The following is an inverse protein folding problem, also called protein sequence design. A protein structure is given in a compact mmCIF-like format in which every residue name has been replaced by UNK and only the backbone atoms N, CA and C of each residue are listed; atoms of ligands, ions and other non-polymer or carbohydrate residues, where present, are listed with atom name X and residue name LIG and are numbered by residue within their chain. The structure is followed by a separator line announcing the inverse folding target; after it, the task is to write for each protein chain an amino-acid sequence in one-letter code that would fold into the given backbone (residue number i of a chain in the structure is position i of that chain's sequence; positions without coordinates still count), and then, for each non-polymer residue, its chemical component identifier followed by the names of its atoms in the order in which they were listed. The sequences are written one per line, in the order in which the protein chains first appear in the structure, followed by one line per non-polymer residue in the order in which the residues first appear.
data_IF_078659934113
#
_entry.id   IF_078659934113
#
_cell.length_a   1.000
_cell.length_b   1.000
_cell.length_c   1.000
_cell.angle_alpha   90.00
_cell.angle_beta   90.00
_cell.angle_gamma   90.00
#
_symmetry.space_group_name_H-M   'P 1'
#
loop_
_entity.id
_entity.type
_entity.pdbx_description
1 polymer ?
#
# COMPACT_ATOMS: atom_id res chain seq x y z
N UNK A 1 -23.38 3.51 -13.13
CA UNK A 1 -22.17 2.36 -13.23
C UNK A 1 -23.04 1.89 -11.99
N UNK A 2 -23.42 0.29 -12.17
CA UNK A 2 -24.09 -0.10 -11.01
C UNK A 2 -22.78 -1.06 -10.23
N UNK A 3 -23.18 -0.52 -8.86
CA UNK A 3 -21.86 -1.06 -7.95
C UNK A 3 -22.42 -1.58 -6.96
N UNK A 4 -21.49 -3.13 -6.77
CA UNK A 4 -21.78 -3.62 -5.59
C UNK A 4 -20.71 -4.35 -4.68
N UNK A 5 -20.93 -3.85 -3.24
CA UNK A 5 -20.18 -4.45 -2.41
C UNK A 5 -20.19 -5.80 -1.66
N UNK A 6 -19.40 -6.65 -1.91
CA UNK A 6 -19.19 -7.95 -1.19
C UNK A 6 -18.69 -7.58 0.13
N UNK A 7 -18.87 -8.59 1.10
CA UNK A 7 -17.70 -8.51 2.19
C UNK A 7 -17.73 -9.63 2.85
N UNK A 8 -16.48 -10.21 3.11
CA UNK A 8 -16.45 -11.63 3.74
C UNK A 8 -15.39 -11.35 5.18
N UNK A 9 -16.14 -11.72 6.42
CA UNK A 9 -16.00 -12.07 7.50
C UNK A 9 -14.63 -12.84 7.77
N UNK A 10 -13.74 -12.73 8.14
CA UNK A 10 -12.50 -13.17 8.51
C UNK A 10 -13.10 -14.64 10.07
N UNK A 11 -12.10 -15.28 10.24
CA UNK A 11 -12.69 -16.45 11.09
C UNK A 11 -12.07 -16.12 12.14
N UNK A 12 -11.11 -15.33 12.54
CA UNK A 12 -10.80 -14.76 13.94
C UNK A 12 -11.14 -13.37 13.94
N UNK A 13 -11.68 -13.05 15.13
CA UNK A 13 -11.98 -11.49 15.73
C UNK A 13 -10.31 -11.23 15.81
N UNK A 14 -10.13 -9.71 15.90
CA UNK A 14 -9.17 -8.87 16.18
C UNK A 14 -8.58 -9.35 15.35
N UNK A 15 -8.46 -9.17 14.11
CA UNK A 15 -7.42 -9.64 13.32
C UNK A 15 -6.84 -8.49 12.57
N UNK A 16 -7.40 -7.63 12.42
CA UNK A 16 -7.56 -5.82 11.72
C UNK A 16 -6.42 -5.78 10.57
N UNK A 17 -7.19 -6.34 9.47
CA UNK A 17 -6.79 -6.65 8.29
C UNK A 17 -6.21 -5.15 7.79
N UNK A 18 -5.24 -5.14 7.05
CA UNK A 18 -4.93 -4.23 6.52
C UNK A 18 -3.91 -3.50 5.21
N UNK A 19 -2.33 -4.10 5.24
CA UNK A 19 -2.00 -4.32 3.42
C UNK A 19 -2.88 -5.53 2.79
N UNK A 20 -3.06 -5.31 1.81
CA UNK A 20 -3.65 -6.04 0.70
C UNK A 20 -3.12 -6.16 -0.79
N UNK A 21 -2.95 -7.39 -1.50
CA UNK A 21 -2.47 -7.67 -2.98
C UNK A 21 -2.85 -9.02 -3.43
N UNK A 22 -2.83 -8.89 -4.37
CA UNK A 22 -2.65 -10.18 -5.50
C UNK A 22 -1.94 -10.42 -5.67
N UNK A 23 -1.85 -12.15 -5.30
CA UNK A 23 -1.13 -12.95 -5.27
C UNK A 23 -0.71 -13.31 -6.58
N UNK A 24 0.33 -14.49 -6.24
CA UNK A 24 0.61 -15.04 -8.21
C UNK A 24 -0.20 -16.37 -8.06
N UNK A 25 -0.99 -17.08 -7.24
CA UNK A 25 -1.97 -17.81 -7.34
C UNK A 25 -3.06 -17.23 -7.63
N UNK A 26 -3.55 -16.01 -8.17
CA UNK A 26 -4.56 -15.28 -8.59
C UNK A 26 -5.54 -15.08 -7.13
N UNK A 27 -5.42 -15.16 -5.85
CA UNK A 27 -6.16 -14.88 -4.72
C UNK A 27 -5.52 -13.88 -4.26
N UNK A 28 -6.38 -13.22 -3.45
CA UNK A 28 -6.09 -12.15 -2.83
C UNK A 28 -5.46 -12.26 -1.44
N UNK A 29 -4.07 -11.73 -0.90
CA UNK A 29 -3.49 -11.87 0.34
C UNK A 29 -3.63 -10.77 0.92
N UNK A 30 -3.45 -10.96 2.32
CA UNK A 30 -3.48 -9.53 3.10
C UNK A 30 -3.19 -9.55 4.44
N UNK A 31 -2.37 -8.66 4.72
CA UNK A 31 -1.76 -8.61 6.68
C UNK A 31 -2.77 -8.44 7.33
N UNK A 32 -2.64 -9.28 8.22
CA UNK A 32 -3.86 -9.30 9.46
C UNK A 32 -2.80 -8.49 10.98
N UNK A 33 -2.59 -6.89 10.60
CA UNK A 33 -1.83 -6.58 11.97
C UNK A 33 -2.04 -7.01 13.28
N UNK A 34 -3.36 -7.04 13.92
CA UNK A 34 -3.41 -7.09 14.92
C UNK A 34 -3.72 -8.23 15.07
N UNK A 35 -3.67 -9.31 14.21
CA UNK A 35 -3.89 -10.55 14.30
C UNK A 35 -2.61 -11.66 14.21
N UNK A 36 -1.38 -10.99 13.98
CA UNK A 36 -0.15 -11.34 13.62
C UNK A 36 -0.21 -12.31 12.84
N UNK A 37 -0.97 -12.39 11.39
CA UNK A 37 -1.02 -13.15 10.04
C UNK A 37 -1.01 -12.72 9.10
N UNK A 38 -0.90 -13.16 8.22
CA UNK A 38 -0.92 -13.66 7.10
C UNK A 38 -1.93 -14.15 6.57
N UNK A 39 -3.30 -13.58 6.23
CA UNK A 39 -4.60 -14.12 5.36
C UNK A 39 -4.41 -14.04 4.14
N UNK A 40 -5.20 -15.21 3.17
CA UNK A 40 -5.60 -15.68 1.99
C UNK A 40 -6.85 -15.58 1.66
N UNK A 41 -7.18 -14.76 0.89
CA UNK A 41 -8.99 -15.07 0.39
C UNK A 41 -9.34 -15.97 -1.15
N UNK A 42 -9.68 -16.59 -1.23
CA UNK A 42 -9.90 -17.32 -2.38
C UNK A 42 -10.44 -16.35 -3.59
N UNK A 43 -11.02 -16.69 -5.23
CA UNK A 43 -12.09 -15.90 -5.74
C UNK A 43 -13.24 -16.51 -4.71
N UNK A 44 -13.54 -17.54 -4.58
CA UNK A 44 -14.56 -18.34 -3.49
C UNK A 44 -15.01 -17.99 -2.49
N UNK A 45 -14.25 -16.70 -1.71
CA UNK A 45 -14.43 -16.47 -0.68
C UNK A 45 -13.92 -17.54 0.70
N UNK A 46 -12.90 -18.52 -0.11
CA UNK A 46 -12.21 -19.59 1.12
C UNK A 46 -11.20 -18.41 2.15
N UNK A 47 -11.19 -18.35 2.88
CA UNK A 47 -10.08 -18.23 3.39
C UNK A 47 -9.19 -18.90 4.16
N UNK A 48 -7.89 -18.33 4.26
CA UNK A 48 -6.89 -19.30 5.05
C UNK A 48 -6.01 -18.51 5.58
N UNK A 49 -5.37 -18.81 6.74
CA UNK A 49 -4.96 -17.49 7.85
C UNK A 49 -3.24 -18.47 8.24
N UNK A 50 -2.10 -17.52 8.18
CA UNK A 50 -1.24 -18.27 8.29
C UNK A 50 -0.24 -17.19 9.30
N UNK A 51 0.41 -18.16 10.65
CA UNK A 51 0.91 -17.25 11.75
C UNK A 51 2.05 -17.12 11.39
N UNK A 52 2.16 -15.10 11.33
CA UNK A 52 3.73 -15.14 11.84
C UNK A 52 4.42 -15.66 12.63
N UNK A 53 6.01 -15.98 12.48
CA UNK A 53 6.67 -16.93 13.64
C UNK A 53 7.11 -15.48 14.62
N UNK A 54 7.55 -14.33 14.44
CA UNK A 54 7.70 -13.80 15.30
C UNK A 54 6.15 -12.99 16.19
N UNK A 55 6.48 -13.11 17.42
CA UNK A 55 5.02 -12.21 17.51
C UNK A 55 4.98 -11.12 18.03
N UNK A 56 3.91 -10.31 17.81
CA UNK A 56 3.35 -9.11 17.53
C UNK A 56 4.47 -8.40 16.48
N UNK A 57 4.39 -9.06 15.80
CA UNK A 57 5.54 -8.45 14.46
C UNK A 57 4.56 -6.70 13.44
N UNK A 58 3.36 -6.36 13.92
CA UNK A 58 3.47 -5.43 13.82
C UNK A 58 3.30 -5.56 12.10
N UNK A 59 2.63 -6.37 11.45
CA UNK A 59 2.22 -6.83 10.27
C UNK A 59 1.49 -5.17 9.38
N UNK A 60 2.68 -4.40 8.26
CA UNK A 60 1.86 -3.61 7.90
C UNK A 60 1.64 -3.78 5.76
N UNK A 61 2.81 -3.44 5.20
CA UNK A 61 2.03 -3.71 3.75
C UNK A 61 2.94 -5.48 3.40
N UNK A 62 1.68 -6.06 2.15
CA UNK A 62 2.44 -6.72 1.67
C UNK A 62 2.04 -7.07 0.12
N UNK A 63 3.21 -7.07 -0.66
CA UNK A 63 2.92 -7.32 -2.28
C UNK A 63 3.64 -8.35 -2.99
N UNK A 64 3.49 -8.69 -3.99
CA UNK A 64 3.70 -9.78 -4.81
C UNK A 64 5.50 -9.77 -5.30
N UNK A 65 6.33 -10.34 -4.77
CA UNK A 65 7.52 -10.52 -5.92
C UNK A 65 7.53 -11.14 -7.01
N UNK A 66 8.83 -11.28 -7.62
CA UNK A 66 9.41 -11.77 -9.26
C UNK A 66 9.34 -13.21 -8.85
N UNK A 67 9.82 -13.74 -8.07
CA UNK A 67 9.98 -15.20 -6.95
C UNK A 67 9.01 -15.74 -6.76
N UNK A 68 7.63 -15.22 -7.56
CA UNK A 68 6.17 -16.16 -6.94
C UNK A 68 6.15 -16.34 -5.62
N UNK A 69 6.46 -15.45 -4.70
CA UNK A 69 6.23 -15.32 -3.23
C UNK A 69 5.77 -14.08 -3.18
N UNK A 70 5.28 -14.04 -1.72
CA UNK A 70 4.78 -12.47 -1.36
C UNK A 70 5.79 -11.77 -0.30
N UNK A 71 6.15 -10.82 -0.14
CA UNK A 71 6.97 -10.23 0.93
C UNK A 71 6.13 -9.40 1.69
N UNK A 72 6.39 -9.36 2.81
CA UNK A 72 5.84 -8.71 3.39
C UNK A 72 6.54 -7.25 4.60
N UNK A 73 6.10 -6.48 5.29
CA UNK A 73 6.98 -5.72 6.42
C UNK A 73 6.48 -5.79 8.08
N UNK A 74 7.31 -5.98 8.88
CA UNK A 74 7.20 -6.13 9.98
C UNK A 74 7.73 -4.81 10.70
N UNK A 75 6.73 -4.14 10.87
CA UNK A 75 7.14 -2.76 11.34
C UNK A 75 7.86 -2.83 12.94
N UNK A 76 7.09 -3.43 13.59
CA UNK A 76 7.77 -3.81 15.18
C UNK A 76 8.58 -4.67 15.88
N UNK A 77 8.54 -5.81 14.73
CA UNK A 77 9.67 -6.44 14.65
C UNK A 77 11.09 -6.46 13.96
N UNK A 78 11.06 -4.91 12.95
CA UNK A 78 11.64 -4.59 12.35
C UNK A 78 12.37 -5.55 11.19
N UNK A 79 11.53 -6.24 11.11
CA UNK A 79 11.95 -7.24 9.62
C UNK A 79 11.32 -7.73 8.34
N UNK A 80 11.76 -8.16 7.67
CA UNK A 80 10.74 -8.66 6.10
C UNK A 80 10.51 -9.63 6.14
N UNK A 81 9.33 -10.31 5.92
CA UNK A 81 8.50 -11.24 6.18
C UNK A 81 8.65 -11.64 4.22
N UNK A 82 8.39 -13.07 4.10
CA UNK A 82 8.54 -13.80 2.66
C UNK A 82 7.61 -14.88 3.20
N UNK A 83 6.82 -14.98 2.29
CA UNK A 83 5.89 -16.15 2.50
C UNK A 83 5.85 -16.94 0.79
N UNK A 84 5.21 -18.12 0.84
CA UNK A 84 5.17 -18.88 -0.21
C UNK A 84 3.54 -18.83 -0.31
N UNK A 85 3.23 -19.26 -1.42
CA UNK A 85 1.79 -19.91 -1.76
C UNK A 85 0.98 -20.91 -0.96
N UNK A 86 1.90 -21.83 -0.57
CA UNK A 86 1.62 -23.26 0.96
C UNK A 86 1.88 -22.10 1.92
N UNK A 87 2.03 -21.32 2.80
CA UNK A 87 2.57 -20.35 3.37
C UNK A 87 3.36 -20.77 4.56
N UNK A 88 4.30 -21.19 3.81
CA UNK A 88 5.79 -21.31 4.82
C UNK A 88 6.73 -19.51 4.45
N UNK A 89 6.83 -19.53 6.05
CA UNK A 89 7.57 -18.10 5.94
C UNK A 89 9.10 -18.43 6.39
N UNK A 90 9.35 -17.08 6.15
CA UNK A 90 11.01 -16.98 6.38
C UNK A 90 11.28 -15.58 6.56
N UNK A 91 11.79 -14.77 7.15
CA UNK A 91 12.13 -13.37 8.27
C UNK A 91 13.54 -13.15 7.65
N UNK A 92 13.75 -12.11 7.42
CA UNK A 92 14.95 -11.06 7.36
C UNK A 92 15.32 -9.82 8.48
N UNK A 93 15.83 -9.98 8.98
CA UNK A 93 16.81 -8.86 9.77
C UNK A 93 17.14 -8.14 8.74
N UNK A 94 16.23 -6.49 9.57
CA UNK A 94 17.06 -5.11 8.34
C UNK A 94 18.00 -4.43 9.75
N UNK A 95 19.08 -4.20 9.08
CA UNK A 95 20.69 -4.06 8.97
C UNK A 95 20.54 -2.83 10.60
N UNK A 96 19.75 -1.57 10.35
CA UNK A 96 19.29 -0.44 11.13
C UNK A 96 18.18 -0.47 12.09
N UNK A 97 18.61 -0.61 13.49
CA UNK A 97 17.71 -1.08 14.18
C UNK A 97 16.29 0.28 14.70
N UNK A 98 15.31 -0.65 14.98
CA UNK A 98 14.05 0.25 14.99
C UNK A 98 13.81 0.93 13.72
N UNK A 99 14.26 0.85 12.60
CA UNK A 99 13.68 1.01 11.14
C UNK A 99 12.75 1.31 10.59
N UNK A 100 11.39 0.16 11.50
CA UNK A 100 10.66 0.58 11.21
C UNK A 100 9.33 0.45 9.79
N UNK A 101 9.78 -0.98 9.45
CA UNK A 101 9.52 -0.35 7.79
C UNK A 101 8.07 -1.07 7.62
N UNK A 102 7.82 -0.50 6.22
CA UNK A 102 6.20 0.03 6.39
C UNK A 102 5.49 -0.60 4.56
N UNK A 103 6.07 0.38 3.76
CA UNK A 103 5.66 -0.23 2.73
C UNK A 103 6.74 -0.66 1.74
N UNK A 104 6.10 -2.04 1.00
CA UNK A 104 7.00 -2.32 0.33
C UNK A 104 6.16 -3.01 -1.25
N UNK A 105 7.41 -2.85 -2.01
CA UNK A 105 7.33 -2.72 -3.76
C UNK A 105 8.28 -3.93 -4.60
N UNK A 106 7.88 -4.51 -5.73
CA UNK A 106 8.28 -4.88 -6.48
C UNK A 106 9.55 -4.02 -7.56
N UNK A 107 10.73 -3.87 -7.20
CA UNK A 107 11.47 -2.97 -7.96
C UNK A 107 11.90 -3.17 -9.61
N UNK A 108 12.05 -2.22 -10.27
CA UNK A 108 12.76 -2.40 -11.67
C UNK A 108 13.75 -3.36 -12.24
N UNK A 109 14.72 -3.50 -10.53
CA UNK A 109 15.90 -4.12 -10.47
C UNK A 109 15.17 -5.97 -10.03
N UNK A 110 14.06 -6.08 -9.87
CA UNK A 110 13.64 -7.64 -9.48
C UNK A 110 13.49 -7.65 -8.42
N UNK A 111 14.64 -7.09 -6.91
CA UNK A 111 14.53 -6.76 -5.87
C UNK A 111 12.98 -6.24 -5.27
N UNK A 112 12.80 -6.48 -3.87
CA UNK A 112 11.76 -5.80 -3.15
C UNK A 112 12.36 -4.50 -2.56
N UNK A 113 11.65 -3.52 -2.64
CA UNK A 113 12.06 -2.14 -2.30
C UNK A 113 11.21 -1.79 -1.24
N UNK A 114 11.71 -1.34 0.05
CA UNK A 114 10.59 -0.78 1.18
C UNK A 114 11.16 0.70 1.86
N UNK A 115 9.94 0.74 2.56
CA UNK A 115 10.51 2.10 3.24
C UNK A 115 10.34 1.81 4.81
N UNK A 116 11.42 2.50 5.55
CA UNK A 116 11.78 2.92 6.78
C UNK A 116 11.41 3.63 7.62
N UNK A 117 10.38 4.15 8.52
CA UNK A 117 9.61 4.91 8.66
C UNK A 117 10.39 5.80 9.89
N UNK A 118 10.91 4.87 10.92
CA UNK A 118 11.90 5.57 11.73
C UNK A 118 13.33 5.63 11.56
N UNK A 119 13.68 4.85 10.78
CA UNK A 119 15.23 4.99 10.08
C UNK A 119 15.26 5.89 8.97
N UNK A 120 14.37 6.61 8.26
CA UNK A 120 14.34 7.67 7.60
C UNK A 120 15.15 7.06 6.23
N UNK A 121 14.86 5.79 6.15
CA UNK A 121 15.73 5.32 4.77
C UNK A 121 14.70 4.91 3.90
N UNK A 122 15.13 4.31 2.84
CA UNK A 122 14.54 3.06 2.03
C UNK A 122 15.39 2.34 2.01
N UNK A 123 14.85 0.83 2.34
CA UNK A 123 15.80 -0.24 2.07
C UNK A 123 15.23 -1.36 0.71
N UNK A 124 15.85 -1.56 0.40
CA UNK A 124 16.07 -2.99 -0.48
C UNK A 124 16.37 -4.21 -0.30
N UNK A 125 15.86 -5.48 -0.56
CA UNK A 125 15.99 -6.57 -0.28
C UNK A 125 15.87 -7.54 -1.44
N UNK A 126 16.90 -8.39 -1.56
CA UNK A 126 16.99 -9.21 -2.77
C UNK A 126 16.57 -10.54 -2.84
N UNK A 127 16.15 -11.17 -3.69
CA UNK A 127 15.28 -12.52 -3.19
C UNK A 127 15.88 -13.59 -2.65
N UNK A 128 17.42 -13.85 -2.26
CA UNK A 128 18.18 -14.05 -1.15
C UNK A 128 18.75 -13.78 -0.19
N UNK A 129 17.65 -12.49 0.22
CA UNK A 129 17.20 -11.85 1.47
C UNK A 129 19.02 -11.03 2.09
N UNK A 130 19.78 -10.63 0.69
CA UNK A 130 20.60 -9.41 0.87
C UNK A 130 19.95 -7.88 0.82
N UNK A 131 20.25 -7.25 2.01
CA UNK A 131 19.68 -5.93 2.40
C UNK A 131 20.79 -4.91 2.32
N UNK A 132 19.79 -3.94 1.20
CA UNK A 132 20.70 -2.60 1.23
C UNK A 132 20.03 -1.74 1.50
N UNK A 133 20.66 -0.15 2.12
CA UNK A 133 19.75 1.22 2.88
C UNK A 133 20.32 2.19 2.03
N UNK A 134 19.24 3.24 2.05
CA UNK A 134 19.52 4.70 1.15
C UNK A 134 19.14 5.56 2.12
N UNK A 135 19.66 6.76 2.87
CA UNK A 135 19.68 7.89 3.60
C UNK A 135 18.95 8.67 2.98
N UNK A 136 17.46 9.30 3.41
CA UNK A 136 16.94 10.31 2.87
C UNK A 136 18.01 11.66 3.42
N UNK A 137 17.91 12.56 2.22
CA UNK A 137 18.17 13.90 2.64
C UNK A 137 17.91 14.43 3.47
N UNK A 138 16.68 14.40 4.12
CA UNK A 138 16.08 15.24 5.49
C UNK A 138 15.42 13.91 6.23
N UNK A 139 15.70 14.90 7.66
CA UNK A 139 15.31 13.89 9.11
C UNK A 139 14.40 13.95 9.25
N UNK A 140 13.65 13.07 9.71
CA UNK A 140 12.25 13.23 9.94
C UNK A 140 10.74 13.08 8.64
N UNK A 141 11.49 12.44 7.41
CA UNK A 141 10.46 12.31 6.66
C UNK A 141 9.37 11.47 6.43
N UNK A 142 9.31 10.51 7.12
CA UNK A 142 8.47 9.26 7.18
C UNK A 142 8.23 8.89 6.27
N UNK A 143 9.03 8.51 5.21
CA UNK A 143 8.56 7.46 4.40
C UNK A 143 7.76 6.62 4.42
N UNK A 144 6.75 6.28 3.76
CA UNK A 144 5.33 5.83 4.14
C UNK A 144 4.84 4.65 2.55
N UNK A 145 4.41 5.06 1.88
CA UNK A 145 3.97 4.08 0.54
C UNK A 145 5.52 3.97 -0.82
N UNK A 146 5.24 3.06 -1.08
CA UNK A 146 6.57 2.42 -2.00
C UNK A 146 6.05 1.96 -3.49
N UNK A 147 6.14 2.42 -4.51
CA UNK A 147 6.03 1.64 -6.10
C UNK A 147 7.13 1.95 -6.72
N UNK A 148 6.87 0.80 -8.09
CA UNK A 148 7.76 1.44 -8.70
C UNK A 148 6.95 2.65 -10.13
N UNK A 149 7.56 3.55 -10.37
CA UNK A 149 7.51 4.28 -11.42
C UNK A 149 7.26 4.07 -12.71
N UNK A 150 6.75 4.88 -13.52
CA UNK A 150 6.34 4.51 -15.03
C UNK A 150 7.89 4.88 -16.00
N UNK A 151 9.03 5.17 -15.08
CA UNK A 151 10.50 5.68 -15.35
C UNK A 151 11.74 4.91 -15.27
N UNK A 152 11.47 3.27 -14.70
CA UNK A 152 12.23 2.76 -13.85
C UNK A 152 12.99 2.98 -12.70
N UNK A 153 12.38 3.81 -11.97
CA UNK A 153 12.50 4.78 -10.65
C UNK A 153 11.49 3.68 -9.43
N UNK A 154 12.16 4.05 -8.57
CA UNK A 154 10.91 3.53 -7.27
C UNK A 154 10.92 5.11 -6.38
N UNK A 155 9.67 5.37 -6.63
CA UNK A 155 8.72 6.42 -5.77
C UNK A 155 7.91 5.88 -4.69
N UNK A 156 8.26 6.98 -3.74
CA UNK A 156 7.57 6.82 -2.67
C UNK A 156 7.05 8.11 -2.20
N UNK A 157 6.47 7.84 -0.84
CA UNK A 157 5.41 8.74 -0.10
C UNK A 157 5.95 9.30 0.83
N UNK A 158 6.61 10.81 1.47
CA UNK A 158 7.33 11.35 2.86
C UNK A 158 5.93 12.19 3.48
N UNK A 159 5.69 11.12 4.41
CA UNK A 159 4.48 11.84 5.20
C UNK A 159 4.89 13.15 5.78
N UNK A 160 5.70 13.29 6.69
CA UNK A 160 5.69 14.08 7.49
C UNK A 160 6.48 15.15 6.49
N UNK A 161 7.56 14.85 5.78
CA UNK A 161 8.55 15.71 4.31
C UNK A 161 7.77 15.87 3.68
N UNK A 162 6.07 16.03 3.59
CA UNK A 162 5.10 16.51 2.70
C UNK A 162 5.59 16.68 0.93
N UNK A 163 6.65 15.69 0.84
CA UNK A 163 7.00 15.34 -0.60
C UNK A 163 6.74 14.24 -1.32
N UNK A 164 7.07 14.20 -2.53
CA UNK A 164 7.22 12.60 -3.32
C UNK A 164 8.55 12.65 -3.26
N UNK A 165 9.21 11.25 -3.05
CA UNK A 165 10.95 11.72 -3.12
C UNK A 165 10.48 10.19 -4.58
N UNK A 166 11.65 10.03 -5.37
CA UNK A 166 12.10 9.26 -6.08
C UNK A 166 13.29 8.52 -6.13
N UNK A 167 13.60 7.34 -5.89
CA UNK A 167 14.74 6.74 -5.97
C UNK A 167 15.52 5.89 -7.44
N UNK A 168 16.57 5.80 -7.59
CA UNK A 168 17.29 5.53 -8.88
C UNK A 168 17.80 4.11 -8.60
N UNK A 169 17.90 3.21 -9.26
CA UNK A 169 18.58 1.49 -8.99
C UNK A 169 20.21 1.87 -8.39
N UNK A 170 20.18 3.10 -8.52
CA UNK A 170 22.03 3.05 -8.06
C UNK A 170 21.83 4.05 -7.11
N UNK A 171 20.87 4.67 -6.21
CA UNK A 171 20.59 5.39 -4.97
C UNK A 171 20.34 6.84 -5.44
N UNK A 172 20.52 7.16 -6.22
CA UNK A 172 20.23 8.52 -6.65
C UNK A 172 19.20 9.25 -5.81
N UNK A 173 19.00 10.47 -4.71
CA UNK A 173 17.10 10.41 -4.28
C UNK A 173 17.15 11.97 -4.85
N UNK A 174 15.34 11.96 -5.41
CA UNK A 174 15.38 13.19 -5.77
C UNK A 174 14.29 13.52 -5.26
N UNK A 175 13.65 14.68 -4.45
CA UNK A 175 12.29 14.90 -3.45
C UNK A 175 11.77 16.17 -4.27
N UNK A 176 10.29 15.69 -4.35
CA UNK A 176 9.14 16.98 -4.50
C UNK A 176 8.31 17.33 -3.32
N UNK A 177 8.52 18.75 -3.85
CA UNK A 177 7.48 19.25 -2.86
C UNK A 177 5.94 19.90 -3.06
N UNK A 178 5.20 18.73 -2.20
CA UNK A 178 3.95 18.72 -2.73
C UNK A 178 2.83 20.31 -2.47
N UNK A 179 2.39 20.57 -3.23
CA UNK A 179 1.87 22.34 -3.54
C UNK A 179 0.88 22.49 -1.79
N UNK A 180 0.19 21.52 -1.30
CA UNK A 180 -0.64 21.76 0.02
C UNK A 180 0.53 21.23 0.77
N UNK A 181 0.80 22.41 1.92
CA UNK A 181 1.30 22.25 3.03
C UNK A 181 0.63 21.55 4.00
N UNK A 182 1.71 20.13 4.53
CA UNK A 182 0.93 19.67 5.70
C UNK A 182 0.05 18.69 5.35
N UNK A 183 0.11 17.94 3.84
CA UNK A 183 -0.97 17.31 3.14
C UNK A 183 -0.51 15.70 4.06
N UNK A 184 0.13 15.49 4.47
CA UNK A 184 0.90 14.15 4.55
C UNK A 184 0.37 12.60 3.92
N UNK A 185 0.97 12.84 2.45
CA UNK A 185 0.75 12.12 1.29
C UNK A 185 1.59 10.57 2.29
N UNK A 186 0.40 9.40 1.95
CA UNK A 186 0.44 8.07 2.06
C UNK A 186 0.39 7.11 1.18
N UNK A 187 -0.99 6.74 0.71
CA UNK A 187 -0.69 5.96 -0.38
C UNK A 187 -0.31 6.36 -2.03
N UNK A 188 0.27 5.32 -2.79
CA UNK A 188 0.77 5.91 -3.91
C UNK A 188 0.88 4.85 -4.67
N UNK A 189 0.58 5.18 -6.22
CA UNK A 189 0.09 4.17 -7.25
C UNK A 189 0.67 4.59 -8.56
N UNK A 190 0.68 3.95 -9.58
CA UNK A 190 0.85 4.23 -11.13
C UNK A 190 -0.23 4.16 -11.74
N UNK A 191 -0.51 5.44 -12.70
CA UNK A 191 -1.34 5.78 -13.12
C UNK A 191 -1.57 5.38 -15.08
N UNK A 192 -2.67 5.49 -15.28
CA UNK A 192 -2.55 4.73 -16.93
C UNK A 192 -1.75 5.75 -18.09
N UNK A 193 -1.79 6.94 -17.30
CA UNK A 193 -1.32 8.23 -17.90
C UNK A 193 -0.22 8.28 -17.48
N UNK A 194 1.02 7.27 -17.26
CA UNK A 194 1.98 7.28 -16.75
C UNK A 194 2.47 7.63 -15.83
N UNK A 195 2.11 8.92 -14.88
CA UNK A 195 2.15 9.42 -13.91
C UNK A 195 1.93 8.46 -12.90
N UNK A 196 2.36 9.31 -11.23
CA UNK A 196 1.97 8.63 -9.68
C UNK A 196 0.94 9.15 -9.51
N UNK A 197 -0.27 9.03 -8.39
CA UNK A 197 -1.09 9.40 -7.89
C UNK A 197 -0.68 8.91 -6.79
N UNK A 198 -1.26 10.12 -5.75
CA UNK A 198 -1.33 9.47 -4.25
C UNK A 198 -2.55 10.16 -3.44
N UNK A 199 -2.69 10.07 -2.53
CA UNK A 199 -3.75 10.36 -1.71
C UNK A 199 -3.00 11.40 -0.62
N UNK A 200 -3.39 12.23 -0.53
CA UNK A 200 -2.97 13.39 0.90
C UNK A 200 -4.24 13.33 1.84
N UNK A 201 -3.67 12.46 2.96
CA UNK A 201 -4.47 12.32 4.42
C UNK A 201 -5.39 13.28 4.96
N UNK A 202 -4.23 14.90 5.22
CA UNK A 202 -4.78 15.69 5.89
C UNK A 202 -4.97 16.71 5.16
N UNK A 203 -4.40 16.33 3.68
CA UNK A 203 -4.74 17.74 2.42
C UNK A 203 -6.46 17.18 2.77
N UNK A 204 -6.75 16.33 2.32
CA UNK A 204 -7.90 15.87 1.95
C UNK A 204 -8.44 16.45 0.39
N UNK A 205 -7.28 15.73 -0.25
CA UNK A 205 -7.26 15.41 -1.87
C UNK A 205 -6.77 14.25 -2.22
N UNK A 206 -6.63 14.07 -3.78
CA UNK A 206 -5.78 12.85 -4.67
C UNK A 206 -4.91 14.09 -5.22
N UNK A 207 -3.42 13.69 -5.35
CA UNK A 207 -2.60 14.38 -5.79
C UNK A 207 -2.01 13.38 -7.35
N UNK A 208 -1.58 14.16 -8.20
CA UNK A 208 -0.96 13.70 -8.99
C UNK A 208 0.23 14.03 -9.38
N UNK A 209 1.33 13.30 -9.86
CA UNK A 209 2.72 13.91 -10.15
C UNK A 209 2.98 13.43 -11.44
N UNK A 210 3.88 14.34 -12.11
CA UNK A 210 4.76 13.62 -13.53
C UNK A 210 5.79 13.37 -13.15
N UNK A 211 7.02 12.01 -14.36
CA UNK A 211 7.88 12.36 -14.02
C UNK A 211 8.78 13.53 -13.73
N UNK A 212 8.25 14.19 -14.20
CA UNK A 212 9.05 15.79 -14.30
C UNK A 212 8.68 16.71 -13.37
N UNK A 213 7.53 16.31 -12.43
CA UNK A 213 7.99 16.60 -11.16
C UNK A 213 6.48 18.07 -11.20
N UNK A 214 5.92 17.45 -12.39
CA UNK A 214 4.60 18.73 -12.07
C UNK A 214 3.17 18.33 -11.36
N UNK A 215 2.57 18.98 -10.87
CA UNK A 215 1.61 18.62 -9.88
C UNK A 215 0.33 19.15 -10.22
N UNK A 216 -1.17 17.89 -10.03
CA UNK A 216 -2.50 18.52 -9.99
C UNK A 216 -2.72 18.15 -9.09
N UNK A 217 -3.81 18.51 -8.12
CA UNK A 217 -4.54 18.17 -7.21
C UNK A 217 -5.71 18.43 -7.41
N UNK A 218 -6.56 17.30 -6.75
CA UNK A 218 -8.14 17.50 -7.30
C UNK A 218 -8.71 16.91 -5.13
N UNK A 219 -9.46 18.21 -4.74
CA UNK A 219 -10.28 18.41 -3.75
C UNK A 219 -11.34 17.28 -3.62
N UNK A 220 -11.15 16.55 -2.37
CA UNK A 220 -12.60 15.55 -1.85
C UNK A 220 -13.61 16.43 -1.84
N UNK A 221 -15.07 15.54 -2.46
CA UNK A 221 -16.37 16.00 -1.75
C UNK A 221 -16.36 16.00 -0.11
N UNK A 222 -16.00 14.83 0.36
CA UNK A 222 -16.45 14.86 1.44
C UNK A 222 -15.63 15.19 2.31
N UNK A 223 -15.52 16.51 3.27
CA UNK A 223 -14.99 17.16 4.11
C UNK A 223 -14.10 15.32 4.95
N UNK A 224 -12.83 15.96 5.15
CA UNK A 224 -12.48 14.33 6.32
C UNK A 224 -12.18 13.53 6.12
N UNK A 225 -12.27 13.03 4.41
CA UNK A 225 -12.07 11.82 4.17
C UNK A 225 -11.29 10.95 4.72
N UNK A 226 -10.15 11.29 5.07
CA UNK A 226 -9.17 10.71 5.68
C UNK A 226 -8.32 9.92 4.43
N UNK A 227 -7.69 10.20 2.65
CA UNK A 227 -8.02 8.85 2.21
C UNK A 227 -6.65 8.21 2.36
N UNK A 228 -6.28 6.65 2.39
CA UNK A 228 -5.34 6.23 2.98
C UNK A 228 -4.48 5.42 1.71
N UNK A 229 -5.45 4.87 1.19
CA UNK A 229 -4.45 3.73 -0.02
C UNK A 229 -5.29 4.05 -1.69
N UNK A 230 -4.57 4.13 -2.89
CA UNK A 230 -5.07 4.08 -4.12
C UNK A 230 -4.17 3.00 -4.86
N UNK A 231 -5.17 3.03 -6.18
CA UNK A 231 -4.44 1.88 -7.10
C UNK A 231 -5.51 1.83 -8.57
N UNK A 232 -4.54 1.69 -9.53
CA UNK A 232 -5.17 1.70 -10.78
C UNK A 232 -6.45 0.44 -11.02
N UNK A 233 -7.42 0.92 -11.73
CA UNK A 233 -8.51 0.12 -11.83
C UNK A 233 -8.78 -0.67 -13.77
N UNK A 234 -9.36 -1.37 -13.77
CA UNK A 234 -9.21 -2.14 -14.88
C UNK A 234 -9.19 -0.91 -16.35
N UNK A 235 -9.90 0.11 -16.07
CA UNK A 235 -10.62 0.86 -17.38
C UNK A 235 -9.43 2.30 -17.01
N UNK A 236 -8.29 2.39 -16.52
CA UNK A 236 -7.85 3.54 -16.13
C UNK A 236 -8.05 4.21 -15.12
N UNK A 237 -8.89 4.22 -14.44
CA UNK A 237 -9.76 5.14 -13.52
C UNK A 237 -8.16 4.47 -11.82
N UNK A 238 -8.78 5.24 -11.34
CA UNK A 238 -8.07 5.14 -9.97
C UNK A 238 -8.89 5.10 -9.05
N UNK A 239 -9.15 3.93 -7.92
CA UNK A 239 -9.77 3.91 -6.77
C UNK A 239 -8.97 3.92 -5.81
N UNK A 240 -9.79 4.68 -4.63
CA UNK A 240 -8.95 4.65 -3.03
C UNK A 240 -9.87 4.25 -2.39
N UNK A 241 -9.19 4.31 -0.75
CA UNK A 241 -10.06 4.13 0.19
C UNK A 241 -10.59 5.55 0.83
N UNK A 242 -11.33 5.49 1.63
CA UNK A 242 -11.43 6.88 2.30
C UNK A 242 -11.74 6.57 3.84
N UNK A 243 -10.74 6.39 4.61
CA UNK A 243 -10.71 5.96 5.94
C UNK A 243 -11.39 6.54 6.80
N UNK A 244 -11.60 7.91 6.68
CA UNK A 244 -11.86 8.85 8.02
C UNK A 244 -13.83 8.89 7.65
N UNK A 245 -13.64 8.36 6.10
CA UNK A 245 -15.70 8.91 5.83
C UNK A 245 -16.17 7.25 5.95
N UNK A 246 -15.29 6.13 6.00
CA UNK A 246 -16.09 4.89 5.29
C UNK A 246 -16.80 4.70 4.06
N UNK A 247 -15.95 4.88 3.08
CA UNK A 247 -16.23 5.05 1.72
C UNK A 247 -15.27 4.25 0.89
N UNK A 248 -15.40 3.99 -0.79
CA UNK A 248 -14.66 3.74 -1.87
C UNK A 248 -14.52 4.45 -2.39
N UNK A 249 -13.68 5.68 -2.82
CA UNK A 249 -13.55 6.65 -3.64
C UNK A 249 -13.20 6.14 -5.58
N UNK A 250 -14.05 6.58 -6.11
CA UNK A 250 -13.33 6.70 -7.46
C UNK A 250 -12.87 8.08 -8.00
N UNK A 251 -11.50 8.17 -8.81
CA UNK A 251 -11.28 9.21 -9.81
C UNK A 251 -10.68 8.76 -11.19
N UNK A 252 -11.64 9.51 -12.13
CA UNK A 252 -11.29 9.60 -13.55
C UNK A 252 -9.65 10.31 -13.45
N UNK A 253 -9.05 9.39 -14.63
CA UNK A 253 -8.13 10.84 -15.38
C UNK A 253 -8.37 12.07 -15.53
N UNK A 254 -9.69 12.69 -15.81
CA UNK A 254 -10.18 13.38 -15.86
C UNK A 254 -10.46 14.85 -14.41
N UNK A 255 -10.46 13.70 -13.30
CA UNK A 255 -10.24 14.69 -12.13
C UNK A 255 -11.77 14.59 -11.57
N UNK A 256 -12.79 13.45 -12.43
CA UNK A 256 -14.19 13.18 -11.98
C UNK A 256 -13.94 12.32 -10.64
N UNK A 257 -14.61 12.79 -9.89
CA UNK A 257 -14.61 11.80 -8.19
C UNK A 257 -16.22 11.62 -8.14
N UNK A 258 -16.25 10.32 -7.52
CA UNK A 258 -17.45 9.30 -7.48
C UNK A 258 -17.24 8.70 -6.10
N UNK A 259 -18.21 9.06 -4.79
CA UNK A 259 -17.58 7.74 -3.69
C UNK A 259 -18.60 6.99 -3.66
N UNK A 260 -18.58 5.81 -2.63
CA UNK A 260 -19.27 4.85 -2.82
C UNK A 260 -19.25 4.24 -0.78
N UNK A 261 -20.04 4.15 -0.46
CA UNK A 261 -20.54 4.15 0.59
C UNK A 261 -20.33 2.60 1.10
N UNK A 262 -19.15 2.12 2.18
CA UNK A 262 -19.11 0.62 2.74
C UNK A 262 -20.35 0.86 3.47
N UNK A 263 -21.07 -0.78 3.26
CA UNK A 263 -22.08 -0.89 3.98
C UNK A 263 -21.76 -1.29 5.60
N UNK A 264 -20.66 -2.03 5.90
CA UNK A 264 -20.43 -2.41 7.37
C UNK A 264 -20.13 -0.78 7.52
N UNK A 265 -20.59 -0.11 9.26
CA UNK A 265 -20.32 0.55 9.74
C UNK A 265 -18.93 0.74 10.21
N UNK A 266 -18.06 2.19 10.16
CA UNK A 266 -16.60 2.42 10.78
C UNK A 266 -16.08 0.99 10.59
N UNK A 267 -15.87 0.98 9.33
CA UNK A 267 -15.21 -0.64 8.89
C UNK A 267 -13.39 -0.11 8.73
N UNK A 268 -13.53 0.86 8.94
CA UNK A 268 -11.91 1.59 8.64
C UNK A 268 -11.30 1.23 7.21
N UNK A 269 -11.48 1.30 6.26
CA UNK A 269 -10.74 0.90 4.90
C UNK A 269 -9.70 1.57 4.78
N UNK A 270 -8.53 0.60 4.18
CA UNK A 270 -7.04 0.73 4.80
C UNK A 270 -6.65 0.42 2.83
N UNK A 271 -5.71 -0.93 2.57
CA UNK A 271 -5.16 -0.99 1.64
C UNK A 271 -6.21 -1.55 0.53
N UNK A 272 -5.80 -1.79 -1.02
CA UNK A 272 -6.85 -1.53 -1.68
C UNK A 272 -6.53 -2.43 -2.80
N UNK A 273 -6.48 -3.19 -4.07
CA UNK A 273 -5.83 -3.88 -4.60
C UNK A 273 -6.95 -4.16 -5.76
N UNK A 274 -6.59 -4.42 -6.98
CA UNK A 274 -7.40 -4.70 -8.00
C UNK A 274 -7.10 -6.07 -8.57
N UNK A 275 -8.56 -6.97 -8.28
CA UNK A 275 -8.40 -8.46 -8.18
C UNK A 275 -8.02 -8.80 -9.46
N UNK A 276 -7.93 -10.66 -9.85
CA UNK A 276 -7.77 -10.98 -11.22
C UNK A 276 -9.00 -11.18 -11.68
N UNK A 277 -10.11 -10.99 -11.02
CA UNK A 277 -11.61 -11.03 -11.47
C UNK A 277 -12.22 -9.60 -11.80
N UNK A 278 -11.50 -8.82 -12.24
CA UNK A 278 -11.53 -7.00 -12.16
C UNK A 278 -11.88 -6.38 -10.94
N UNK A 279 -12.64 -6.72 -9.86
CA UNK A 279 -13.01 -6.06 -8.90
C UNK A 279 -12.15 -5.42 -7.83
N UNK A 280 -12.03 -4.56 -7.24
CA UNK A 280 -11.71 -3.57 -6.34
C UNK A 280 -11.94 -4.48 -4.90
N UNK A 281 -10.53 -4.85 -4.60
CA UNK A 281 -10.41 -5.98 -3.15
C UNK A 281 -9.74 -4.70 -1.86
N UNK A 282 -10.40 -4.75 -1.03
CA UNK A 282 -10.00 -3.62 0.34
C UNK A 282 -9.88 -4.59 1.33
N UNK A 283 -8.97 -3.98 2.38
CA UNK A 283 -9.03 -4.58 4.04
C UNK A 283 -9.99 -3.49 4.67
N UNK A 284 -10.63 -4.01 5.79
CA UNK A 284 -11.08 -3.24 6.50
C UNK A 284 -10.99 -3.82 7.72
N UNK A 285 -10.75 -3.09 8.86
CA UNK A 285 -10.02 -3.54 9.99
C UNK A 285 -10.73 -3.84 11.29
N UNK A 286 -12.29 -4.03 10.92
CA UNK A 286 -13.48 -4.21 11.81
C UNK A 286 -13.52 -5.61 10.78
N UNK A 287 -12.50 -6.40 10.93
CA UNK A 287 -12.71 -7.88 10.72
C UNK A 287 -13.02 -8.98 9.10
N UNK A 288 -12.85 -7.61 8.61
CA UNK A 288 -13.49 -8.07 6.58
C UNK A 288 -12.50 -7.76 5.60
N UNK A 289 -12.84 -8.42 4.83
CA UNK A 289 -12.41 -7.98 3.49
C UNK A 289 -13.63 -7.65 2.36
N UNK A 290 -13.36 -6.68 1.84
CA UNK A 290 -14.36 -6.12 0.80
C UNK A 290 -13.90 -6.52 -0.78
N UNK A 291 -14.97 -6.66 -1.46
CA UNK A 291 -14.84 -7.14 -3.07
C UNK A 291 -16.09 -5.81 -3.45
N UNK A 292 -15.27 -4.80 -4.09
CA UNK A 292 -16.53 -4.01 -4.96
C UNK A 292 -16.65 -4.20 -6.60
N UNK A 293 -17.57 -4.46 -7.09
CA UNK A 293 -17.45 -4.69 -8.37
C UNK A 293 -18.55 -3.93 -9.43
N UNK A 294 -17.80 -3.25 -10.52
CA UNK A 294 -18.11 -2.67 -11.38
C UNK A 294 -18.40 -2.76 -12.73
#
# INVERSE_FOLDING_TARGET
MNIKINEYSLPMEKSGPYGITLGPDGAIWFTENAGNRIGRISRNGEIVEYTVPTPDAGLSIIATGNDSHLWFTEYKANKIGKITIEGKITEYDIPTENAGPYGIALGPDGAMWFTEITGNKIGRITTSGEVSEYNLPFQGSFPSMIISGPDDAIWFTENQGNKIGRITKSGYIAEFDIPTKASGPVGICKGSDNCLWFVEIMGNKIGRITTAGEFVEYTLPTENAKPHAIVSGKEGDLWFTEWGSNKIGRITSSGEITEYKIPTLDSEPHGLVLGSDGGIWFAQESDKIGQLIY
#
